data_IF_288930462006
#
_entry.id   IF_288930462006
#
_cell.length_a   1.000
_cell.length_b   1.000
_cell.length_c   1.000
_cell.angle_alpha   90.00
_cell.angle_beta   90.00
_cell.angle_gamma   90.00
#
_symmetry.space_group_name_H-M   'P 1'
#
loop_
_entity.id
_entity.type
_entity.pdbx_description
1 polymer ?
#
# COMPACT_ATOMS: atom_id res chain seq x y z
N UNK A 1 6.15 -25.18 -30.22
CA UNK A 1 6.66 -23.78 -29.47
C UNK A 1 6.13 -22.71 -29.73
N UNK A 2 5.21 -21.58 -29.08
CA UNK A 2 5.22 -20.30 -29.03
C UNK A 2 6.52 -19.45 -28.81
N UNK A 3 7.35 -19.23 -30.06
CA UNK A 3 8.26 -18.29 -30.00
C UNK A 3 7.81 -17.03 -29.66
N UNK A 4 7.80 -16.37 -28.06
CA UNK A 4 7.91 -15.59 -27.88
C UNK A 4 8.65 -13.94 -28.65
N UNK A 5 8.19 -13.13 -28.98
CA UNK A 5 9.12 -11.91 -29.48
C UNK A 5 10.40 -11.85 -27.92
N UNK A 6 11.82 -11.87 -28.86
CA UNK A 6 12.42 -11.61 -28.55
C UNK A 6 12.88 -10.29 -27.81
N UNK A 7 12.11 -9.08 -28.55
CA UNK A 7 12.77 -8.05 -28.04
C UNK A 7 11.77 -7.88 -26.56
N UNK A 8 10.82 -8.50 -26.47
CA UNK A 8 10.31 -8.40 -25.24
C UNK A 8 11.21 -9.10 -24.29
N UNK A 9 11.89 -9.34 -24.12
CA UNK A 9 12.51 -10.31 -22.86
C UNK A 9 14.09 -9.38 -22.96
N UNK A 10 14.72 -9.93 -21.79
CA UNK A 10 15.96 -9.52 -21.11
C UNK A 10 16.66 -9.68 -20.52
N UNK A 11 17.51 -10.65 -20.46
CA UNK A 11 18.25 -11.46 -19.47
C UNK A 11 19.86 -10.94 -18.38
N UNK A 12 20.31 -11.84 -17.64
CA UNK A 12 21.06 -10.95 -16.85
C UNK A 12 22.09 -10.40 -17.95
N UNK A 13 22.66 -9.28 -17.05
CA UNK A 13 23.73 -8.16 -17.34
C UNK A 13 23.35 -7.25 -18.32
N UNK A 14 21.86 -7.39 -19.06
CA UNK A 14 21.47 -6.05 -19.72
C UNK A 14 20.85 -5.53 -18.87
N UNK A 15 20.85 -3.67 -19.13
CA UNK A 15 20.46 -2.51 -18.35
C UNK A 15 19.18 -3.04 -18.31
N UNK A 16 17.53 -3.40 -19.38
CA UNK A 16 16.39 -3.79 -19.26
C UNK A 16 16.39 -4.69 -17.91
N UNK A 17 17.11 -5.52 -17.36
CA UNK A 17 17.46 -6.37 -16.60
C UNK A 17 17.34 -6.26 -15.63
N UNK A 18 18.22 -5.16 -14.96
CA UNK A 18 18.98 -4.50 -14.01
C UNK A 18 17.56 -3.78 -13.66
N UNK A 19 17.68 -2.73 -14.51
CA UNK A 19 15.84 -1.68 -14.10
C UNK A 19 14.77 -2.76 -13.42
N UNK A 20 14.34 -3.79 -14.40
CA UNK A 20 13.33 -4.32 -13.67
C UNK A 20 13.13 -5.10 -12.42
N UNK A 21 14.42 -5.26 -12.56
CA UNK A 21 14.67 -6.03 -10.63
C UNK A 21 15.26 -5.75 -9.75
N UNK A 22 15.22 -4.29 -9.80
CA UNK A 22 15.48 -3.17 -9.11
C UNK A 22 14.21 -2.62 -8.35
N UNK A 23 13.26 -3.31 -7.22
CA UNK A 23 12.23 -2.82 -6.75
C UNK A 23 12.60 -1.84 -6.09
N UNK A 24 11.43 -1.25 -5.69
CA UNK A 24 11.63 -0.18 -4.67
C UNK A 24 11.46 -0.12 -3.29
N UNK A 25 11.39 -1.19 -2.75
CA UNK A 25 11.44 -2.39 -1.31
C UNK A 25 13.09 -2.58 -1.91
N UNK A 26 14.10 -2.58 -1.71
CA UNK A 26 14.99 -3.16 -1.76
C UNK A 26 16.07 -3.80 -0.95
N UNK A 27 14.65 -4.70 0.18
CA UNK A 27 15.26 -5.83 1.53
C UNK A 27 15.65 -7.02 0.84
N UNK A 28 15.51 -7.87 -0.60
CA UNK A 28 15.22 -8.80 -1.23
C UNK A 28 15.77 -8.69 -2.61
N UNK A 29 16.84 -9.48 -2.92
CA UNK A 29 17.35 -9.60 -3.89
C UNK A 29 16.81 -10.23 -5.30
N UNK A 30 16.29 -9.92 -6.19
CA UNK A 30 15.84 -10.36 -7.30
C UNK A 30 16.58 -10.79 -8.64
N UNK A 31 16.50 -12.11 -9.28
CA UNK A 31 17.04 -12.69 -9.74
C UNK A 31 16.43 -13.62 -10.80
N UNK A 32 15.96 -13.65 -11.93
CA UNK A 32 14.69 -14.23 -12.49
C UNK A 32 15.87 -14.87 -13.48
N UNK A 33 15.26 -15.79 -14.02
CA UNK A 33 15.75 -16.40 -15.51
C UNK A 33 15.67 -15.54 -16.62
N UNK A 34 15.20 -14.53 -16.27
CA UNK A 34 14.53 -13.63 -17.34
C UNK A 34 13.55 -12.47 -17.19
N UNK A 35 13.57 -11.48 -17.64
CA UNK A 35 12.31 -10.27 -17.59
C UNK A 35 11.63 -10.72 -18.90
N UNK A 36 10.45 -10.61 -18.60
CA UNK A 36 9.58 -10.12 -20.07
C UNK A 36 8.87 -8.75 -19.75
N UNK A 37 8.95 -8.05 -20.44
CA UNK A 37 8.25 -6.41 -21.01
C UNK A 37 7.09 -6.26 -21.91
N UNK A 38 5.91 -6.72 -21.32
CA UNK A 38 4.93 -6.63 -21.79
C UNK A 38 3.88 -5.65 -22.34
N UNK A 39 3.81 -5.14 -23.63
CA UNK A 39 3.02 -3.43 -23.22
C UNK A 39 1.29 -4.04 -23.70
N UNK A 40 1.32 -4.89 -23.93
CA UNK A 40 -0.21 -5.48 -23.55
C UNK A 40 -0.84 -7.13 -23.08
N UNK A 41 -1.75 -7.22 -22.84
CA UNK A 41 -2.62 -8.50 -22.83
C UNK A 41 -2.17 -9.63 -23.24
N UNK A 42 -2.23 -9.64 -24.63
CA UNK A 42 -1.62 -10.90 -25.72
C UNK A 42 0.04 -11.10 -25.32
N UNK A 43 0.61 -10.12 -24.75
CA UNK A 43 1.75 -10.57 -24.60
C UNK A 43 2.42 -10.61 -23.10
N UNK A 44 1.53 -10.55 -22.28
CA UNK A 44 1.57 -10.96 -21.24
C UNK A 44 0.92 -12.19 -21.14
N UNK A 45 0.35 -12.51 -21.95
CA UNK A 45 -0.54 -14.41 -22.21
C UNK A 45 0.15 -15.21 -22.59
N UNK A 46 1.39 -14.17 -23.62
CA UNK A 46 2.08 -14.84 -24.83
C UNK A 46 3.55 -15.60 -23.67
N UNK A 47 3.68 -14.46 -22.31
CA UNK A 47 4.83 -14.45 -21.39
C UNK A 47 4.75 -15.83 -20.61
N UNK A 48 3.38 -16.16 -20.00
CA UNK A 48 2.93 -16.61 -19.29
C UNK A 48 2.94 -18.49 -20.09
N UNK A 49 2.58 -18.44 -21.33
CA UNK A 49 2.36 -19.64 -22.01
C UNK A 49 4.26 -20.13 -22.36
N UNK A 50 4.96 -18.97 -22.37
CA UNK A 50 6.21 -19.17 -22.73
C UNK A 50 7.34 -19.67 -21.54
N UNK A 51 6.90 -19.43 -20.47
CA UNK A 51 7.56 -20.00 -19.11
C UNK A 51 7.18 -21.32 -18.69
N UNK A 52 5.22 -21.52 -18.93
CA UNK A 52 4.79 -23.24 -19.26
C UNK A 52 5.53 -23.94 -20.07
N UNK A 53 5.86 -23.69 -21.14
CA UNK A 53 6.99 -24.37 -21.90
C UNK A 53 8.25 -24.96 -21.93
N UNK A 54 8.86 -24.08 -20.39
CA UNK A 54 9.97 -23.92 -19.86
C UNK A 54 10.40 -24.50 -18.76
N UNK A 55 8.71 -25.08 -17.49
CA UNK A 55 8.81 -25.16 -16.56
C UNK A 55 9.46 -24.17 -15.50
N UNK A 56 9.00 -22.87 -15.87
CA UNK A 56 9.61 -21.82 -15.20
C UNK A 56 8.16 -21.57 -14.25
N UNK A 57 8.17 -20.86 -13.09
CA UNK A 57 7.33 -20.28 -12.42
C UNK A 57 7.03 -18.68 -12.78
N UNK A 58 5.95 -18.09 -12.82
CA UNK A 58 6.18 -16.17 -12.93
C UNK A 58 5.78 -15.68 -12.10
N UNK A 59 6.45 -14.31 -11.82
CA UNK A 59 6.26 -13.40 -10.71
C UNK A 59 5.89 -11.82 -11.75
N UNK A 60 5.30 -11.38 -10.85
CA UNK A 60 4.79 -9.98 -11.17
C UNK A 60 5.26 -8.85 -10.41
N UNK A 61 5.81 -7.65 -11.06
CA UNK A 61 5.90 -6.49 -10.08
C UNK A 61 5.69 -5.42 -11.17
N UNK A 62 5.42 -4.21 -10.89
CA UNK A 62 5.15 -2.98 -10.99
C UNK A 62 6.42 -2.10 -10.57
N UNK A 63 5.99 -1.53 -9.57
CA UNK A 63 7.25 -0.17 -8.73
C UNK A 63 7.84 -1.62 -7.57
N UNK A 64 7.45 -2.54 -7.63
CA UNK A 64 8.02 -3.01 -6.54
C UNK A 64 8.31 -2.83 -4.97
N UNK A 65 7.41 -1.60 -4.85
CA UNK A 65 6.71 -1.17 -3.06
C UNK A 65 6.55 -2.66 -2.55
N UNK A 66 5.59 -3.38 -2.88
CA UNK A 66 5.58 -4.83 -1.90
C UNK A 66 6.42 -5.81 -1.87
N UNK A 67 7.95 -6.01 -2.55
CA UNK A 67 8.62 -6.68 -2.86
C UNK A 67 8.96 -7.44 -1.31
N UNK A 68 8.88 -8.36 -1.33
CA UNK A 68 9.24 -8.94 0.13
C UNK A 68 9.48 -10.55 -0.04
N UNK A 69 9.16 -11.29 -1.40
CA UNK A 69 10.04 -12.47 -1.58
C UNK A 69 10.92 -12.56 -2.57
N UNK A 70 12.11 -13.40 -2.51
CA UNK A 70 13.26 -13.01 -3.66
C UNK A 70 12.20 -14.21 -4.75
N UNK A 71 13.03 -13.50 -6.28
CA UNK A 71 12.95 -13.92 -7.16
C UNK A 71 14.07 -15.12 -7.89
N UNK A 72 13.82 -16.18 -8.13
CA UNK A 72 14.76 -16.87 -8.15
C UNK A 72 15.23 -16.97 -9.79
N UNK A 73 15.94 -18.08 -10.28
CA UNK A 73 16.76 -18.45 -11.47
C UNK A 73 15.74 -19.41 -12.10
N UNK A 74 14.54 -19.58 -11.01
CA UNK A 74 13.58 -20.71 -11.64
C UNK A 74 12.17 -19.77 -12.79
N UNK A 75 12.47 -18.76 -12.09
CA UNK A 75 10.79 -18.10 -12.43
C UNK A 75 11.57 -16.97 -13.71
N UNK A 76 10.03 -16.55 -14.54
CA UNK A 76 10.30 -15.83 -15.33
C UNK A 76 9.91 -14.21 -14.47
N UNK A 77 9.91 -13.45 -14.59
CA UNK A 77 9.89 -11.87 -13.90
C UNK A 77 9.02 -11.21 -14.94
N UNK A 78 7.63 -10.93 -14.70
CA UNK A 78 7.01 -10.03 -16.06
C UNK A 78 6.68 -8.59 -15.37
N UNK A 79 7.21 -7.92 -15.95
CA UNK A 79 7.26 -6.37 -15.67
C UNK A 79 6.73 -5.59 -16.45
N UNK A 80 5.48 -5.03 -15.49
CA UNK A 80 4.18 -4.81 -16.28
C UNK A 80 4.12 -2.71 -16.00
N UNK A 81 5.47 -2.41 -16.28
CA UNK A 81 5.94 -0.73 -15.81
C UNK A 81 5.00 -0.20 -17.03
N UNK A 82 5.39 -1.02 -18.45
CA UNK A 82 4.85 -0.68 -19.52
C UNK A 82 3.32 -0.47 -20.02
N UNK A 83 2.74 -1.80 -18.94
CA UNK A 83 1.14 -1.42 -19.14
C UNK A 83 0.72 -0.21 -18.29
N UNK A 84 0.80 1.08 -18.73
CA UNK A 84 0.66 2.27 -18.12
C UNK A 84 -0.64 3.19 -18.93
N UNK A 85 -1.25 3.07 -19.51
CA UNK A 85 -2.37 3.86 -20.25
C UNK A 85 -3.59 4.09 -19.01
N UNK A 86 -4.06 5.55 -19.08
CA UNK A 86 -4.98 6.10 -18.29
C UNK A 86 -5.77 6.48 -19.15
N UNK A 87 -7.25 6.13 -19.00
CA UNK A 87 -8.60 6.99 -19.66
C UNK A 87 -9.10 7.22 -18.32
N UNK A 88 -10.10 8.59 -17.93
CA UNK A 88 -10.85 8.28 -18.05
C UNK A 88 -12.46 8.64 -18.16
N UNK A 89 -13.31 8.25 -17.51
CA UNK A 89 -14.80 8.84 -17.97
C UNK A 89 -15.35 9.58 -16.83
N UNK A 90 -14.87 10.65 -16.81
CA UNK A 90 -15.91 11.93 -16.00
C UNK A 90 -16.74 11.65 -15.69
N UNK A 91 -17.90 11.44 -16.00
CA UNK A 91 -19.56 11.13 -16.10
C UNK A 91 -19.71 10.34 -15.25
N UNK A 92 -19.26 8.96 -15.68
CA UNK A 92 -19.39 7.59 -15.01
C UNK A 92 -18.18 8.06 -13.61
N UNK A 93 -17.73 8.38 -13.51
CA UNK A 93 -16.90 8.96 -12.43
C UNK A 93 -15.76 7.64 -12.42
N UNK A 94 -14.99 7.32 -13.79
CA UNK A 94 -14.31 5.64 -13.31
C UNK A 94 -13.01 5.79 -14.33
N UNK A 95 -12.08 5.73 -13.77
CA UNK A 95 -10.82 5.14 -14.69
C UNK A 95 -10.44 4.04 -14.85
N UNK A 96 -10.33 4.26 -16.52
CA UNK A 96 -9.50 2.61 -17.10
C UNK A 96 -7.92 2.65 -16.60
N UNK A 97 -7.28 1.94 -16.43
CA UNK A 97 -5.37 1.77 -16.19
C UNK A 97 -5.02 1.06 -16.06
N UNK A 98 -3.83 0.93 -16.80
CA UNK A 98 -3.38 -0.49 -16.68
C UNK A 98 -2.72 -0.87 -15.83
N UNK A 99 -2.59 -1.97 -15.31
CA UNK A 99 -1.52 -2.61 -14.13
C UNK A 99 -0.65 -2.13 -13.77
N UNK A 100 0.19 -1.54 -14.46
CA UNK A 100 1.39 -0.82 -14.54
C UNK A 100 1.50 0.67 -13.90
N UNK A 101 0.25 1.30 -13.86
CA UNK A 101 0.09 2.63 -13.96
C UNK A 101 0.48 2.74 -11.81
N UNK A 102 0.65 3.80 -11.76
CA UNK A 102 1.25 4.51 -11.01
C UNK A 102 0.33 5.40 -10.18
N UNK A 103 -0.07 5.70 -8.40
CA UNK A 103 -0.81 6.43 -8.30
C UNK A 103 -0.97 8.12 -8.98
N UNK A 104 0.57 8.22 -8.78
CA UNK A 104 0.89 9.67 -9.25
C UNK A 104 0.13 9.84 -10.73
N UNK A 105 0.41 9.31 -11.85
CA UNK A 105 0.21 9.31 -12.89
C UNK A 105 -0.95 8.93 -13.05
N UNK A 106 -2.31 7.99 -12.48
CA UNK A 106 -3.76 8.33 -12.62
C UNK A 106 -4.22 9.15 -11.70
N UNK A 107 -3.61 9.76 -10.95
CA UNK A 107 -4.63 11.19 -9.83
C UNK A 107 -3.75 12.32 -10.97
N UNK A 108 -3.04 12.47 -11.65
CA UNK A 108 -2.65 13.18 -11.97
C UNK A 108 -3.95 13.45 -13.31
N UNK A 109 -4.28 12.38 -13.99
CA UNK A 109 -4.93 12.56 -15.36
C UNK A 109 -6.22 12.72 -14.86
N UNK A 110 -6.50 11.91 -13.40
CA UNK A 110 -7.93 12.14 -12.70
C UNK A 110 -8.40 13.24 -12.56
N UNK A 111 -7.48 14.30 -11.61
CA UNK A 111 -8.04 15.57 -11.04
C UNK A 111 -8.15 17.04 -11.70
N UNK A 112 -7.51 16.47 -13.40
CA UNK A 112 -8.20 17.46 -14.80
C UNK A 112 -9.72 17.80 -15.18
N UNK A 113 -10.50 16.33 -13.90
CA UNK A 113 -12.00 16.85 -14.18
C UNK A 113 -12.15 16.76 -13.01
N UNK A 114 -11.49 17.29 -11.71
CA UNK A 114 -12.12 17.24 -10.65
C UNK A 114 -12.11 15.93 -9.94
N UNK A 115 -11.59 14.85 -10.13
CA UNK A 115 -12.04 13.72 -9.79
C UNK A 115 -10.22 13.26 -9.26
N UNK A 116 -10.30 12.09 -8.04
CA UNK A 116 -9.08 11.47 -7.34
C UNK A 116 -9.19 9.80 -7.44
N UNK A 117 -8.53 9.22 -7.28
CA UNK A 117 -8.36 7.62 -7.09
C UNK A 117 -7.92 7.41 -5.54
N UNK A 118 -8.25 6.45 -4.90
CA UNK A 118 -8.01 6.31 -3.60
C UNK A 118 -6.66 6.03 -3.55
N UNK A 119 -5.74 6.74 -3.56
CA UNK A 119 -4.27 6.51 -3.57
C UNK A 119 -3.86 6.03 -2.10
N UNK A 120 -2.53 5.99 -2.24
CA UNK A 120 -1.95 5.68 -0.56
C UNK A 120 -0.88 7.38 -0.05
N UNK A 121 -0.44 7.11 0.51
CA UNK A 121 0.56 8.19 0.47
C UNK A 121 1.83 8.37 0.42
N UNK A 122 2.42 7.89 -0.77
CA UNK A 122 3.51 7.51 -1.73
C UNK A 122 3.19 7.02 -3.48
N UNK A 123 3.87 8.62 -4.05
CA UNK A 123 2.94 8.66 -5.06
C UNK A 123 3.41 7.86 -6.47
N UNK A 124 4.66 6.92 -6.34
CA UNK A 124 5.23 6.11 -7.31
C UNK A 124 4.71 4.52 -6.38
N UNK A 125 3.95 4.40 -5.72
CA UNK A 125 2.67 2.80 -5.64
C UNK A 125 2.33 2.34 -6.66
N UNK A 126 2.53 1.52 -7.42
CA UNK A 126 1.43 0.96 -8.86
C UNK A 126 0.13 1.20 -7.85
N UNK A 127 -0.61 1.41 -8.31
CA UNK A 127 -2.16 1.11 -8.47
C UNK A 127 -2.73 -0.34 -7.89
N UNK A 128 -2.33 -1.34 -8.69
CA UNK A 128 -2.69 -2.78 -8.91
C UNK A 128 -2.22 -3.38 -7.40
N UNK A 129 -0.72 -3.80 -6.92
CA UNK A 129 -0.56 -4.19 -5.70
C UNK A 129 -1.36 -3.54 -4.58
N UNK A 130 -1.17 -2.31 -4.60
CA UNK A 130 -1.66 -1.64 -3.53
C UNK A 130 -3.53 -1.75 -3.22
N UNK A 131 -4.21 -1.82 -4.24
CA UNK A 131 -5.24 -1.82 -4.69
C UNK A 131 -6.17 -3.71 -4.06
N UNK A 132 -5.33 -4.48 -3.82
CA UNK A 132 -5.33 -5.82 -4.37
C UNK A 132 -5.23 -6.25 -2.80
N UNK A 133 -4.01 -5.22 -2.44
CA UNK A 133 -3.53 -5.41 -1.15
C UNK A 133 -4.67 -4.82 0.14
N UNK A 134 -5.44 -4.30 -0.48
CA UNK A 134 -6.73 -3.63 0.57
C UNK A 134 -6.51 -2.11 0.12
N UNK A 135 -5.44 -1.56 0.34
CA UNK A 135 -5.28 0.22 -0.10
C UNK A 135 -5.82 1.08 0.91
N UNK A 136 -4.65 1.38 1.89
CA UNK A 136 -5.19 2.74 3.02
C UNK A 136 -4.02 3.71 2.52
N UNK A 137 -5.23 5.23 2.57
CA UNK A 137 -4.66 6.32 2.17
C UNK A 137 -5.72 7.17 3.30
N UNK A 138 -4.76 8.80 2.66
CA UNK A 138 -5.77 9.91 3.30
C UNK A 138 -7.43 10.01 2.80
N UNK A 139 -8.14 8.96 2.06
CA UNK A 139 -9.36 9.46 1.53
C UNK A 139 -9.80 8.26 2.19
N UNK A 140 -9.25 7.31 3.27
CA UNK A 140 -9.92 6.32 3.35
C UNK A 140 -11.12 6.49 4.37
N UNK A 141 -10.97 7.38 5.02
CA UNK A 141 -12.57 7.34 6.31
C UNK A 141 -13.57 7.66 5.64
N UNK A 142 -13.41 8.80 4.34
CA UNK A 142 -14.52 9.83 4.08
C UNK A 142 -14.77 8.40 2.50
N UNK A 143 -14.28 7.92 2.38
CA UNK A 143 -14.45 6.76 1.00
C UNK A 143 -14.45 5.27 1.12
N UNK A 144 -13.60 4.84 1.90
CA UNK A 144 -13.22 3.65 2.36
C UNK A 144 -11.85 3.26 1.81
N UNK A 145 -11.50 2.05 1.58
CA UNK A 145 -10.10 1.43 0.98
C UNK A 145 -9.96 1.39 -0.48
N UNK A 146 -9.14 1.72 -0.84
CA UNK A 146 -9.07 1.07 -2.72
C UNK A 146 -9.31 0.23 -3.25
N UNK A 147 -9.50 -1.17 -2.28
CA UNK A 147 -10.48 -2.48 -3.15
C UNK A 147 -11.52 -2.24 -3.50
N UNK A 148 -12.17 -1.79 -2.14
CA UNK A 148 -13.95 -1.17 -2.70
C UNK A 148 -14.12 -0.49 -3.66
N UNK A 149 -13.05 0.53 -4.25
CA UNK A 149 -13.40 1.31 -5.51
C UNK A 149 -13.08 -0.03 -6.74
N UNK A 150 -12.58 -0.73 -6.49
CA UNK A 150 -12.11 -2.00 -8.02
C UNK A 150 -13.88 -2.30 -8.25
N UNK A 151 -14.07 -2.11 -9.73
CA UNK A 151 -15.16 -2.20 -10.38
C UNK A 151 -14.56 -3.59 -11.41
N UNK A 152 -13.79 -3.97 -11.94
CA UNK A 152 -13.82 -4.98 -12.65
C UNK A 152 -12.12 -4.90 -13.03
N UNK A 153 -11.46 -6.40 -13.21
CA UNK A 153 -9.74 -6.39 -13.37
C UNK A 153 -9.72 -7.37 -14.78
N UNK A 154 -9.26 -6.80 -16.00
CA UNK A 154 -8.79 -7.27 -16.71
C UNK A 154 -7.49 -8.25 -16.33
N UNK A 155 -7.24 -9.82 -16.77
CA UNK A 155 -6.31 -10.15 -16.07
C UNK A 155 -5.92 -11.78 -16.90
N UNK A 156 -4.80 -12.44 -16.90
CA UNK A 156 -4.03 -13.17 -17.36
C UNK A 156 -4.27 -14.30 -16.54
N UNK A 157 -4.77 -15.39 -16.61
CA UNK A 157 -4.78 -16.76 -15.69
C UNK A 157 -3.31 -17.52 -15.61
N UNK A 158 -3.18 -18.56 -14.57
CA UNK A 158 -2.18 -19.52 -14.78
C UNK A 158 -1.85 -20.23 -16.40
N UNK A 159 -2.88 -20.35 -16.78
CA UNK A 159 -2.76 -21.09 -18.56
C UNK A 159 -2.29 -20.25 -19.57
N UNK A 160 -2.14 -18.61 -19.26
CA UNK A 160 -2.35 -17.89 -20.31
C UNK A 160 -3.18 -17.52 -21.05
N UNK A 161 -4.49 -17.62 -20.59
CA UNK A 161 -5.40 -17.05 -21.00
C UNK A 161 -6.48 -16.17 -20.19
N UNK A 162 -6.23 -14.76 -21.37
CA UNK A 162 -6.99 -13.70 -21.33
C UNK A 162 -8.56 -13.88 -20.22
N UNK A 163 -8.45 -12.97 -19.49
CA UNK A 163 -9.86 -13.41 -18.62
C UNK A 163 -10.54 -11.98 -18.06
N UNK A 164 -11.48 -11.93 -17.82
CA UNK A 164 -12.22 -10.28 -17.01
C UNK A 164 -12.66 -10.43 -15.75
N UNK A 165 -12.41 -10.24 -14.68
CA UNK A 165 -12.90 -10.62 -13.48
C UNK A 165 -14.10 -9.19 -12.94
N UNK A 166 -15.33 -9.40 -13.16
CA UNK A 166 -16.25 -8.50 -12.92
C UNK A 166 -17.64 -8.87 -12.17
N UNK A 167 -18.51 -8.18 -11.47
CA UNK A 167 -19.44 -8.73 -10.55
C UNK A 167 -20.64 -9.02 -11.27
N UNK A 168 -20.41 -9.24 -12.83
CA UNK A 168 -21.08 -9.45 -13.41
C UNK A 168 -20.18 -10.42 -14.66
N UNK A 169 -19.85 -11.39 -14.35
CA UNK A 169 -19.55 -11.89 -15.37
C UNK A 169 -19.67 -13.35 -15.23
N UNK A 170 -19.78 -13.55 -16.49
CA UNK A 170 -20.80 -15.00 -16.61
C UNK A 170 -20.21 -16.14 -16.38
N UNK A 171 -18.70 -16.55 -15.96
CA UNK A 171 -18.23 -17.44 -15.57
C UNK A 171 -17.86 -16.93 -13.69
N UNK A 172 -18.30 -18.05 -12.94
CA UNK A 172 -17.98 -17.88 -11.81
C UNK A 172 -16.91 -17.71 -11.23
N UNK A 173 -16.13 -18.19 -11.86
CA UNK A 173 -14.44 -18.29 -11.34
C UNK A 173 -13.80 -16.43 -11.58
N UNK A 174 -14.86 -15.66 -12.46
CA UNK A 174 -13.64 -14.72 -12.55
C UNK A 174 -14.88 -13.69 -11.77
N UNK A 175 -16.31 -13.97 -11.03
CA UNK A 175 -16.62 -13.38 -10.53
C UNK A 175 -16.26 -13.81 -8.63
N UNK A 176 -15.71 -14.56 -8.62
CA UNK A 176 -15.15 -14.82 -7.21
C UNK A 176 -13.40 -14.53 -7.24
N UNK A 177 -12.81 -14.11 -8.82
CA UNK A 177 -11.46 -13.33 -8.82
C UNK A 177 -11.53 -12.11 -8.19
N UNK A 178 -12.75 -11.42 -8.99
CA UNK A 178 -12.74 -10.38 -8.65
C UNK A 178 -12.89 -9.82 -6.83
N UNK A 179 -13.71 -10.87 -6.02
CA UNK A 179 -13.74 -10.98 -4.59
C UNK A 179 -12.11 -10.82 -4.33
N UNK A 180 -11.19 -12.06 -4.97
CA UNK A 180 -9.93 -11.51 -4.59
C UNK A 180 -9.18 -10.89 -4.50
N UNK A 181 -9.14 -10.06 -5.92
CA UNK A 181 -8.66 -9.13 -6.45
C UNK A 181 -8.95 -7.88 -5.51
N UNK A 182 -10.10 -7.60 -4.48
CA UNK A 182 -10.74 -6.97 -3.41
C UNK A 182 -10.44 -6.88 -2.10
N UNK A 183 -8.72 -7.05 -2.10
CA UNK A 183 -7.77 -7.63 -0.55
C UNK A 183 -7.56 -8.43 -0.53
N UNK A 184 -7.34 -9.25 -1.64
CA UNK A 184 -6.78 -11.02 -1.28
C UNK A 184 -5.51 -10.64 -1.92
N UNK A 185 -4.94 -9.90 -2.25
CA UNK A 185 -3.53 -9.89 -3.25
C UNK A 185 -3.64 -10.50 -4.48
N UNK A 186 -4.89 -10.54 -4.92
CA UNK A 186 -5.39 -10.68 -6.42
C UNK A 186 -4.58 -12.05 -6.86
N UNK A 187 -4.80 -12.75 -8.10
CA UNK A 187 -5.01 -14.22 -8.41
C UNK A 187 -4.88 -13.45 -10.11
N UNK A 188 -3.77 -14.88 -10.93
CA UNK A 188 -3.38 -14.30 -11.65
C UNK A 188 -2.55 -13.04 -11.97
N UNK A 189 -2.60 -12.38 -13.44
CA UNK A 189 -1.81 -11.54 -13.36
C UNK A 189 -2.48 -10.54 -14.58
N UNK A 190 -3.50 -9.15 -13.46
CA UNK A 190 -3.59 -8.52 -13.91
C UNK A 190 -2.90 -7.37 -15.63
N UNK A 191 -3.71 -6.76 -15.82
CA UNK A 191 -2.86 -6.18 -17.46
C UNK A 191 -4.12 -4.46 -17.05
N UNK A 192 -5.35 -4.80 -16.63
CA UNK A 192 -6.17 -3.50 -16.39
C UNK A 192 -7.10 -3.51 -15.25
N UNK A 193 -7.11 -2.09 -15.18
CA UNK A 193 -8.08 -2.23 -13.81
C UNK A 193 -9.35 -1.45 -13.86
N UNK A 194 -10.21 -1.53 -13.81
CA UNK A 194 -11.52 -0.58 -13.78
C UNK A 194 -11.61 -0.05 -12.84
N UNK A 195 -11.00 1.40 -12.00
CA UNK A 195 -11.52 2.10 -10.60
C UNK A 195 -12.65 2.82 -10.52
N UNK A 196 -13.30 3.47 -9.53
CA UNK A 196 -14.73 4.36 -9.27
C UNK A 196 -13.37 5.61 -8.67
N UNK A 197 -13.97 6.27 -8.82
CA UNK A 197 -13.12 7.73 -8.47
C UNK A 197 -14.09 8.53 -7.38
N UNK A 198 -13.42 9.46 -6.88
CA UNK A 198 -14.22 10.51 -5.74
C UNK A 198 -14.28 11.22 -6.58
N UNK A 199 -14.96 12.49 -6.00
CA UNK A 199 -14.86 14.06 -6.41
C UNK A 199 -15.00 15.26 -4.93
N UNK A 200 -13.75 15.31 -4.27
CA UNK A 200 -14.00 15.83 -3.43
C UNK A 200 -14.25 17.59 -3.28
N UNK A 201 -15.02 17.98 -2.52
CA UNK A 201 -15.78 19.19 -2.68
C UNK A 201 -14.45 20.50 -2.60
N UNK A 202 -13.84 20.13 -1.10
CA UNK A 202 -12.82 21.09 -1.03
C UNK A 202 -11.36 20.44 -0.71
N UNK A 203 -10.33 19.93 -1.57
CA UNK A 203 -9.44 19.14 -0.60
C UNK A 203 -8.16 20.11 0.23
N UNK A 204 -8.21 19.85 1.34
CA UNK A 204 -7.67 20.34 2.04
C UNK A 204 -6.42 18.94 2.53
N UNK A 205 -5.06 19.93 2.88
CA UNK A 205 -3.84 18.70 3.64
C UNK A 205 -3.00 19.59 3.87
N UNK A 206 -2.24 19.01 5.31
CA UNK A 206 -1.29 19.82 5.84
C UNK A 206 -0.49 19.06 6.77
N UNK A 207 0.56 19.72 7.05
CA UNK A 207 1.35 18.73 8.53
C UNK A 207 2.21 19.40 9.69
N UNK A 208 2.09 18.54 10.24
CA UNK A 208 2.79 19.67 11.39
C UNK A 208 4.46 18.87 11.84
N UNK A 209 5.39 19.42 12.27
CA UNK A 209 6.34 18.98 13.21
C UNK A 209 7.12 19.75 14.30
N UNK A 210 7.33 18.61 15.06
CA UNK A 210 8.15 18.98 16.31
C UNK A 210 9.54 18.65 16.40
N UNK A 211 9.80 19.03 17.44
CA UNK A 211 10.97 18.20 18.29
C UNK A 211 10.44 16.70 19.34
N UNK A 212 11.08 16.26 19.68
CA UNK A 212 10.94 14.69 20.30
C UNK A 212 10.08 15.16 21.68
N UNK A 213 10.56 15.97 22.37
CA UNK A 213 10.78 16.71 23.66
C UNK A 213 8.60 16.95 23.92
N UNK A 214 8.19 17.32 22.23
CA UNK A 214 6.72 17.78 22.14
C UNK A 214 5.71 16.28 22.19
N UNK A 215 6.87 14.94 22.12
CA UNK A 215 5.62 13.74 22.19
C UNK A 215 4.66 13.66 22.74
N UNK A 216 4.42 13.64 24.26
CA UNK A 216 3.46 13.94 24.97
C UNK A 216 2.28 14.74 24.91
N UNK A 217 2.85 15.77 24.80
CA UNK A 217 1.72 16.90 24.66
C UNK A 217 1.09 16.52 23.45
N UNK A 218 1.90 16.65 22.18
CA UNK A 218 1.21 16.57 21.24
C UNK A 218 0.00 15.48 21.09
N UNK A 219 0.44 14.20 21.82
CA UNK A 219 -0.58 12.88 21.42
C UNK A 219 -1.34 13.28 22.01
N UNK A 220 -1.34 13.48 23.32
CA UNK A 220 -2.37 13.72 24.60
C UNK A 220 -3.36 14.46 23.73
N UNK A 221 -2.87 15.67 22.71
CA UNK A 221 -4.26 16.48 21.96
C UNK A 221 -4.67 15.98 20.93
N UNK A 222 -3.49 15.04 20.42
CA UNK A 222 -4.21 14.54 19.36
C UNK A 222 -5.08 13.57 19.54
N UNK A 223 -5.17 12.26 20.52
CA UNK A 223 -5.77 11.43 20.98
C UNK A 223 -7.10 12.08 21.48
N UNK A 224 -7.41 13.46 22.11
CA UNK A 224 -8.58 13.68 22.84
C UNK A 224 -9.43 14.39 21.88
N UNK A 225 -8.80 14.64 20.49
CA UNK A 225 -9.42 15.48 19.15
C UNK A 225 -10.24 14.27 18.71
N UNK A 226 -9.84 12.43 18.53
CA UNK A 226 -10.47 11.28 18.37
C UNK A 226 -11.89 11.75 18.30
N UNK A 227 -12.50 11.75 19.64
CA UNK A 227 -13.60 11.44 19.52
C UNK A 227 -14.39 12.95 19.33
N UNK A 228 -13.91 13.83 18.58
CA UNK A 228 -14.92 14.99 18.54
C UNK A 228 -14.78 15.03 16.63
N UNK A 229 -13.66 14.47 15.98
CA UNK A 229 -12.79 14.48 14.75
C UNK A 229 -13.96 13.66 13.71
N UNK A 230 -14.93 14.16 13.07
CA UNK A 230 -15.72 13.82 12.00
C UNK A 230 -15.15 12.87 10.86
N UNK A 231 -15.66 12.10 10.38
CA UNK A 231 -15.32 10.86 9.08
C UNK A 231 -14.18 11.88 7.81
N UNK A 232 -14.61 13.14 7.78
CA UNK A 232 -14.27 13.56 6.80
C UNK A 232 -13.34 14.41 7.12
N UNK A 233 -12.24 13.73 8.30
CA UNK A 233 -11.38 14.22 8.34
C UNK A 233 -10.54 12.71 8.84
N UNK A 234 -8.99 13.02 8.16
CA UNK A 234 -8.12 11.77 8.28
C UNK A 234 -6.72 12.14 8.83
N UNK A 235 -6.13 11.88 9.79
CA UNK A 235 -5.19 12.25 10.43
C UNK A 235 -4.04 11.43 11.03
N UNK A 236 -3.11 11.11 11.09
CA UNK A 236 -2.09 10.50 11.70
C UNK A 236 -1.07 11.52 12.71
N UNK A 237 -0.52 11.00 13.37
CA UNK A 237 1.03 11.23 14.51
C UNK A 237 2.00 9.42 14.54
N UNK A 238 2.90 10.31 14.11
CA UNK A 238 4.33 9.44 14.01
C UNK A 238 5.44 10.38 14.56
N UNK A 239 6.05 9.17 15.24
CA UNK A 239 7.54 9.64 15.43
C UNK A 239 8.35 9.36 14.33
N UNK A 240 9.05 9.76 13.64
CA UNK A 240 9.54 10.09 12.36
C UNK A 240 11.14 9.92 12.92
N UNK A 241 12.17 8.91 12.34
CA UNK A 241 13.78 9.85 12.07
C UNK A 241 13.63 9.77 10.86
N UNK A 242 14.60 11.47 11.24
CA UNK A 242 14.85 12.21 9.78
C UNK A 242 16.52 11.99 9.15
N UNK A 243 16.36 12.04 7.60
CA UNK A 243 17.80 11.94 7.32
C UNK A 243 18.44 13.22 7.87
N UNK A 244 19.41 13.58 7.56
CA UNK A 244 20.50 14.58 8.30
C UNK A 244 20.67 15.52 6.95
N UNK A 245 19.86 15.60 6.28
CA UNK A 245 19.40 16.42 5.09
C UNK A 245 17.95 17.07 4.59
N UNK A 246 18.07 17.90 3.77
CA UNK A 246 16.53 18.38 3.29
C UNK A 246 15.65 17.35 2.59
N UNK A 247 14.25 17.42 2.84
CA UNK A 247 13.74 18.90 3.32
C UNK A 247 13.05 19.45 4.26
N UNK A 248 14.36 18.18 5.66
CA UNK A 248 13.53 19.19 7.23
C UNK A 248 14.71 20.57 7.63
N UNK A 249 13.77 21.33 8.59
CA UNK A 249 14.73 21.97 8.92
C UNK A 249 16.23 21.37 9.72
N UNK A 250 17.09 22.92 9.52
CA UNK A 250 18.33 21.97 10.42
C UNK A 250 18.25 21.67 11.57
N UNK A 251 17.23 21.98 12.27
CA UNK A 251 17.16 21.54 13.92
C UNK A 251 16.76 20.26 14.07
N UNK A 252 15.90 19.65 12.50
CA UNK A 252 15.22 18.50 12.85
C UNK A 252 15.61 17.77 12.01
N UNK A 253 17.10 17.55 11.75
CA UNK A 253 17.89 17.01 10.80
C UNK A 253 18.66 15.71 11.85
N UNK A 254 18.50 14.57 11.02
CA UNK A 254 19.61 13.98 12.04
C UNK A 254 18.73 13.11 13.27
N UNK A 255 17.25 13.91 13.37
CA UNK A 255 17.03 13.07 14.48
C UNK A 255 15.63 12.61 14.87
N UNK A 256 14.85 12.20 16.17
CA UNK A 256 13.31 11.63 16.18
C UNK A 256 12.87 13.38 16.09
N UNK A 257 11.61 13.16 15.21
CA UNK A 257 10.79 14.25 15.57
C UNK A 257 9.43 13.56 15.33
N UNK A 258 8.13 14.72 16.00
CA UNK A 258 6.67 13.97 15.76
C UNK A 258 6.81 14.73 14.56
N UNK A 259 5.80 14.04 14.00
CA UNK A 259 5.07 14.79 12.68
C UNK A 259 3.86 14.13 12.97
N UNK A 260 2.98 14.89 12.59
CA UNK A 260 1.15 14.92 13.02
C UNK A 260 1.14 15.53 11.46
N UNK A 261 -0.01 14.52 10.37
CA UNK A 261 -0.50 15.03 8.88
C UNK A 261 -1.85 14.85 9.39
N UNK A 262 -2.91 15.84 8.32
CA UNK A 262 -4.23 16.00 8.18
C UNK A 262 -4.57 16.09 6.83
N UNK A 263 -5.65 15.11 6.30
CA UNK A 263 -6.00 15.90 5.60
C UNK A 263 -8.06 15.61 5.52
N UNK A 264 -8.56 16.70 4.69
CA UNK A 264 -10.06 16.20 4.49
C UNK A 264 -10.33 16.92 2.83
N UNK A 265 -11.15 16.21 2.00
CA UNK A 265 -12.01 16.23 0.91
C UNK A 265 -13.18 17.38 1.44
N UNK A 266 -13.44 17.64 2.16
CA UNK A 266 -14.90 18.29 3.09
C UNK A 266 -14.44 19.95 3.62
N UNK A 267 -13.10 20.50 3.33
CA UNK A 267 -12.79 21.85 2.98
C UNK A 267 -12.02 22.16 4.56
N UNK A 268 -11.70 23.83 5.41
CA UNK A 268 -11.25 23.61 6.27
C UNK A 268 -11.57 23.46 7.48
N UNK A 269 -12.72 23.26 7.82
CA UNK A 269 -13.46 23.21 9.00
C UNK A 269 -13.33 21.69 9.57
N UNK A 270 -12.86 20.88 8.64
CA UNK A 270 -12.97 19.65 8.96
C UNK A 270 -11.57 19.36 10.31
N UNK A 271 -10.72 20.18 10.64
CA UNK A 271 -9.72 19.96 10.69
C UNK A 271 -10.07 20.85 12.21
N UNK A 272 -10.98 22.00 12.63
CA UNK A 272 -10.97 22.56 13.68
C UNK A 272 -11.01 22.08 14.94
N UNK A 273 -11.40 20.48 15.34
CA UNK A 273 -11.40 19.98 16.47
C UNK A 273 -9.74 19.72 16.71
N UNK A 274 -9.08 19.08 15.95
CA UNK A 274 -8.16 18.72 15.98
C UNK A 274 -6.91 20.24 16.09
N UNK A 275 -7.09 21.10 15.28
CA UNK A 275 -6.37 22.40 15.46
C UNK A 275 -7.04 23.33 17.06
N UNK A 276 -8.37 23.03 17.74
CA UNK A 276 -8.24 23.81 18.37
C UNK A 276 -7.52 22.79 19.69
N UNK A 277 -7.61 21.31 19.71
CA UNK A 277 -6.93 20.30 21.03
C UNK A 277 -5.26 20.94 20.60
N UNK A 278 -4.71 20.91 19.72
CA UNK A 278 -3.28 21.62 19.59
C UNK A 278 -2.70 22.80 20.31
N UNK A 279 -4.35 23.94 20.63
CA UNK A 279 -3.36 25.11 21.20
C UNK A 279 -2.70 25.42 21.84
N UNK A 280 -2.81 23.95 23.18
CA UNK A 280 -2.41 23.94 24.39
C UNK A 280 -1.07 23.34 23.94
N UNK A 281 -0.93 22.30 23.21
CA UNK A 281 0.76 22.14 22.56
C UNK A 281 2.11 23.08 22.41
N UNK A 282 2.92 22.56 22.94
CA UNK A 282 4.06 22.87 22.00
C UNK A 282 3.82 24.00 20.82
N UNK A 283 4.02 24.90 20.28
CA UNK A 283 4.50 25.45 18.70
C UNK A 283 5.63 24.09 18.00
N UNK A 284 4.71 24.12 16.58
CA UNK A 284 5.57 23.01 15.93
C UNK A 284 6.57 24.26 15.66
N UNK A 285 8.06 23.54 15.58
CA UNK A 285 9.69 23.68 14.68
C UNK A 285 9.11 23.73 13.02
N UNK A 286 7.96 23.15 13.04
CA UNK A 286 7.53 23.44 11.18
C UNK A 286 6.08 23.57 10.59
N UNK A 287 5.46 24.32 10.58
CA UNK A 287 4.14 24.13 10.10
C UNK A 287 3.75 24.23 8.55
N UNK A 288 3.92 23.14 7.72
CA UNK A 288 3.27 23.21 6.69
C UNK A 288 1.69 23.10 6.18
N UNK A 289 1.28 24.81 6.46
CA UNK A 289 0.15 25.56 6.92
C UNK A 289 -1.54 24.40 6.31
N UNK A 290 -2.30 24.12 7.15
CA UNK A 290 -3.40 23.74 6.11
C UNK A 290 -4.06 24.42 5.65
N UNK A 291 -3.92 23.92 4.04
CA UNK A 291 -4.04 24.67 3.02
C UNK A 291 -5.18 24.05 1.88
N UNK A 292 -5.62 24.75 0.98
CA UNK A 292 -6.27 23.65 -0.02
C UNK A 292 -5.11 22.91 -0.64
N UNK A 293 -5.25 21.64 -1.37
CA UNK A 293 -4.56 20.44 -1.50
C UNK A 293 -5.23 20.17 -3.50
N UNK A 294 -3.50 19.84 -3.52
CA UNK A 294 -3.62 18.87 -4.99
C UNK A 294 -3.94 17.56 -4.74
N UNK A 295 -3.82 16.57 -5.70
CA UNK A 295 -2.92 15.27 -5.88
C UNK A 295 -1.66 15.26 -5.01
N UNK A 296 -0.67 16.17 -5.68
CA UNK A 296 0.88 16.68 -5.24
C UNK A 296 0.98 16.67 -3.75
N UNK A 297 0.48 17.69 -3.53
CA UNK A 297 0.31 18.06 -2.00
C UNK A 297 -0.16 16.86 -0.92
N UNK A 298 -1.20 16.20 -1.21
CA UNK A 298 -1.85 14.95 -0.69
C UNK A 298 -0.36 14.38 -0.75
N UNK A 299 0.11 13.80 -1.87
CA UNK A 299 1.03 12.57 -1.68
C UNK A 299 2.28 13.07 -1.17
N UNK A 300 2.57 14.38 -0.56
CA UNK A 300 3.95 15.18 0.20
C UNK A 300 3.75 15.14 1.71
N UNK A 301 2.18 15.23 2.48
CA UNK A 301 2.21 15.60 3.61
C UNK A 301 2.74 14.52 4.91
N UNK A 302 2.78 13.08 4.16
CA UNK A 302 3.63 11.72 5.33
C UNK A 302 4.96 11.93 4.74
N UNK A 303 6.03 12.35 3.82
CA UNK A 303 7.15 12.67 3.52
C UNK A 303 8.01 11.42 3.84
N UNK A 304 6.72 10.26 2.34
CA UNK A 304 7.61 8.88 2.36
C UNK A 304 8.83 9.34 1.37
N UNK A 305 9.82 8.51 1.32
CA UNK A 305 11.22 8.48 1.18
C UNK A 305 10.49 8.46 -0.64
N UNK A 306 11.66 9.47 -1.48
CA UNK A 306 11.29 8.81 -2.58
C UNK A 306 12.24 7.85 -3.40
N UNK A 307 12.92 7.70 -2.99
CA UNK A 307 14.35 6.84 -3.36
C UNK A 307 13.81 5.24 -3.03
N UNK A 308 14.27 4.15 -3.69
CA UNK A 308 14.54 2.77 -2.94
C UNK A 308 14.94 2.86 -1.46
N UNK A 309 14.43 1.99 -0.80
CA UNK A 309 15.03 2.32 0.95
C UNK A 309 14.62 0.30 1.06
N UNK A 310 15.34 -0.27 1.77
CA UNK A 310 15.46 -1.74 2.52
C UNK A 310 14.61 -1.63 3.56
N UNK A 311 12.92 -1.61 3.55
CA UNK A 311 12.31 -1.19 4.21
C UNK A 311 11.50 -2.55 4.98
N UNK A 312 11.71 -3.05 6.11
CA UNK A 312 10.86 -3.49 7.06
C UNK A 312 10.24 -3.52 8.21
N UNK A 313 8.87 -3.98 7.26
CA UNK A 313 7.67 -3.32 8.79
C UNK A 313 6.72 -4.39 8.98
N UNK A 314 5.70 -3.58 9.48
CA UNK A 314 4.61 -4.50 9.82
C UNK A 314 3.51 -3.34 9.96
N UNK A 315 2.05 -3.74 9.17
CA UNK A 315 0.65 -2.89 9.58
C UNK A 315 0.02 -4.13 10.81
N UNK A 316 -0.70 -3.32 11.86
CA UNK A 316 -1.59 -3.80 12.58
C UNK A 316 -3.01 -3.26 12.39
N UNK A 317 -3.86 -3.82 12.60
CA UNK A 317 -5.24 -3.05 12.84
C UNK A 317 -5.46 -3.13 14.23
N UNK A 318 -5.98 -1.56 15.02
CA UNK A 318 -6.35 -1.49 16.39
C UNK A 318 -7.42 -1.20 16.01
N UNK A 319 -8.41 -1.37 17.99
CA UNK A 319 -10.20 -1.41 18.08
C UNK A 319 -9.97 -0.15 18.09
N UNK A 320 -9.21 0.52 19.13
CA UNK A 320 -9.28 1.51 19.90
C UNK A 320 -7.41 2.21 20.42
N UNK A 321 -7.78 3.05 20.86
CA UNK A 321 -6.67 3.80 21.44
C UNK A 321 -6.65 4.55 22.44
N UNK A 322 -5.93 5.04 23.37
CA UNK A 322 -6.15 5.73 24.44
C UNK A 322 -4.88 5.89 24.67
N UNK A 323 -5.00 8.02 25.06
CA UNK A 323 -4.17 8.63 25.02
C UNK A 323 -2.90 7.51 25.47
N UNK A 324 -2.64 6.86 26.38
CA UNK A 324 -1.58 6.27 27.39
C UNK A 324 -1.32 5.47 26.22
N UNK A 325 -1.85 4.10 25.93
CA UNK A 325 -1.62 3.25 24.28
C UNK A 325 -0.79 4.13 23.50
N UNK A 326 -1.28 5.22 22.96
CA UNK A 326 -0.75 6.01 22.15
C UNK A 326 0.75 6.41 21.98
N UNK A 327 0.99 6.86 23.54
CA UNK A 327 1.85 7.55 23.50
C UNK A 327 2.98 6.23 23.86
N UNK A 328 2.55 5.22 24.48
CA UNK A 328 3.20 4.22 24.87
C UNK A 328 4.05 3.53 23.23
N UNK A 329 3.21 3.27 22.90
CA UNK A 329 3.52 2.74 21.44
C UNK A 329 4.38 3.83 20.83
N UNK A 330 3.94 4.75 20.47
CA UNK A 330 5.37 6.01 19.76
C UNK A 330 6.51 6.55 20.45
N UNK A 331 6.42 5.83 21.69
CA UNK A 331 7.75 6.15 22.82
C UNK A 331 8.99 4.63 22.64
N UNK A 332 7.89 4.01 22.02
CA UNK A 332 9.07 2.96 21.83
C UNK A 332 9.80 2.94 20.33
N UNK A 333 9.45 4.19 19.50
CA UNK A 333 10.34 4.79 18.27
C UNK A 333 11.21 5.97 18.59
N UNK A 334 10.75 6.48 19.59
CA UNK A 334 11.43 8.32 20.05
C UNK A 334 12.80 8.29 20.72
N UNK A 335 13.90 7.07 20.89
CA UNK A 335 15.10 7.27 21.37
C UNK A 335 16.05 7.35 20.37
N UNK A 336 16.98 7.97 20.91
CA UNK A 336 18.14 8.24 19.50
C UNK A 336 18.96 7.06 18.95
N UNK A 337 18.70 6.00 19.37
CA UNK A 337 19.05 4.90 19.07
C UNK A 337 18.08 3.72 18.66
N UNK A 338 16.75 4.09 18.83
CA UNK A 338 15.50 3.42 17.95
C UNK A 338 15.68 2.67 17.13
N UNK A 339 15.98 1.21 17.12
CA UNK A 339 15.65 0.36 16.16
C UNK A 339 14.56 0.38 14.70
N UNK A 340 14.02 1.60 14.67
CA UNK A 340 12.72 1.86 13.54
C UNK A 340 12.81 3.00 13.43
N UNK A 341 13.00 3.22 12.42
CA UNK A 341 12.77 4.65 11.72
C UNK A 341 11.50 5.37 11.63
N UNK A 342 10.59 4.76 11.38
CA UNK A 342 8.87 5.61 12.08
C UNK A 342 7.90 4.35 12.88
N UNK A 343 7.65 5.28 13.53
CA UNK A 343 5.77 4.45 13.83
C UNK A 343 5.44 5.44 13.94
N UNK A 344 4.24 4.69 13.32
CA UNK A 344 2.74 5.78 13.05
C UNK A 344 1.31 5.22 13.64
N UNK A 345 0.81 5.66 13.70
CA UNK A 345 -1.20 5.84 13.98
C UNK A 345 -1.66 6.35 13.59
N UNK A 346 -2.58 5.82 12.62
CA UNK A 346 -3.31 6.75 11.62
C UNK A 346 -4.86 5.70 12.45
N UNK A 347 -5.67 7.61 12.49
CA UNK A 347 -6.93 7.47 12.40
C UNK A 347 -7.84 6.88 11.07
N UNK A 348 -8.55 5.61 10.96
CA UNK A 348 -8.64 5.09 9.51
C UNK A 348 -10.23 4.63 9.71
N UNK A 349 -10.99 4.91 10.60
CA UNK A 349 -12.34 4.14 10.90
C UNK A 349 -13.33 4.77 9.96
N UNK A 350 -14.13 4.21 9.76
CA UNK A 350 -15.19 4.67 8.80
C UNK A 350 -16.96 4.39 8.14
N UNK A 351 -17.56 4.70 7.62
CA UNK A 351 -18.89 4.36 7.72
C UNK A 351 -18.88 4.34 6.32
N UNK A 352 -17.81 3.99 5.40
CA UNK A 352 -18.56 4.39 3.64
C UNK A 352 -18.44 3.15 3.18
N UNK A 353 -19.45 2.94 2.11
CA UNK A 353 -20.36 1.94 1.67
C UNK A 353 -18.99 0.77 0.97
N UNK A 354 -19.10 -0.31 1.39
CA UNK A 354 -17.91 -1.53 0.59
C UNK A 354 -18.29 -2.43 -0.14
N UNK A 355 -17.73 -2.67 -0.95
CA UNK A 355 -18.34 -3.81 -2.11
C UNK A 355 -17.80 -4.96 -1.70
N UNK A 356 -18.52 -6.38 -1.98
CA UNK A 356 -17.81 -7.78 -1.41
C UNK A 356 -16.19 -7.80 -1.99
N UNK A 357 -15.76 -8.47 -1.40
CA UNK A 357 -13.64 -8.71 -1.09
C UNK A 357 -13.39 -9.30 -0.29
N UNK A 358 -12.57 -9.35 -0.17
CA UNK A 358 -11.63 -10.47 1.03
C UNK A 358 -10.99 -9.68 1.93
N UNK A 359 -11.37 -7.68 1.51
CA UNK A 359 -10.53 -6.39 2.35
C UNK A 359 -11.07 -5.57 1.71
N UNK A 360 -12.62 -5.22 2.15
CA UNK A 360 -13.11 -3.76 1.82
C UNK A 360 -13.48 -3.15 2.25
N UNK A 361 -13.91 -2.97 3.86
CA UNK A 361 -13.70 -2.57 5.19
C UNK A 361 -12.56 -2.55 5.40
N UNK A 362 -12.45 -1.15 6.66
CA UNK A 362 -10.68 -1.33 7.85
C UNK A 362 -11.40 -2.20 8.87
N UNK A 363 -11.00 -3.19 9.15
CA UNK A 363 -11.09 -4.03 9.86
C UNK A 363 -10.52 -3.16 11.92
N UNK A 364 -10.20 -2.13 11.95
CA UNK A 364 -10.32 -1.73 13.11
C UNK A 364 -9.63 -0.01 12.97
N UNK A 365 -10.55 0.65 13.92
CA UNK A 365 -10.62 2.15 14.21
C UNK A 365 -9.10 2.77 14.02
N UNK A 366 -8.13 1.85 13.96
CA UNK A 366 -6.52 2.81 14.08
C UNK A 366 -5.63 1.73 12.99
N UNK A 367 -4.50 2.51 12.45
CA UNK A 367 -3.64 1.48 11.63
C UNK A 367 -2.72 1.87 12.23
N UNK A 368 -1.85 1.18 13.43
CA UNK A 368 -0.60 0.86 13.61
C UNK A 368 0.29 0.95 12.57
N UNK A 369 1.27 1.39 11.99
CA UNK A 369 2.24 1.27 11.08
C UNK A 369 3.35 1.49 11.41
N UNK A 370 4.79 0.42 11.64
CA UNK A 370 5.96 0.03 12.67
C UNK A 370 6.55 0.03 11.00
N UNK A 371 7.88 0.37 10.92
CA UNK A 371 9.01 0.54 10.14
C UNK A 371 10.14 0.88 10.06
N UNK A 372 11.41 -0.24 9.86
CA UNK A 372 12.86 -0.13 10.42
C UNK A 372 13.86 -0.01 9.07
N UNK A 373 14.71 0.18 8.87
CA UNK A 373 15.71 -0.75 7.71
C UNK A 373 16.15 -1.54 7.75
N UNK A 374 16.52 -2.28 6.96
CA UNK A 374 16.73 -4.12 6.69
C UNK A 374 17.85 -4.15 5.97
N UNK A 375 19.05 -3.62 5.81
CA UNK A 375 19.69 -3.29 4.64
C UNK A 375 21.22 -4.21 4.25
N UNK A 376 21.17 -4.49 5.76
CA UNK A 376 22.13 -6.18 5.63
C UNK A 376 21.33 -6.38 7.42
N UNK A 377 22.34 -7.85 7.90
CA UNK A 377 21.41 -8.72 8.75
C UNK A 377 21.98 -8.29 10.23
N UNK A 378 22.17 -6.94 10.63
CA UNK A 378 22.41 -6.07 11.62
C UNK A 378 21.33 -5.40 11.83
N UNK A 379 21.26 -4.66 10.89
CA UNK A 379 19.91 -3.93 10.79
C UNK A 379 18.64 -4.49 10.99
N UNK A 380 18.74 -5.80 9.85
CA UNK A 380 17.52 -6.24 9.98
C UNK A 380 16.99 -6.76 11.36
N UNK A 381 18.04 -7.44 12.13
CA UNK A 381 17.97 -7.93 13.74
C UNK A 381 17.31 -7.00 14.28
N UNK A 382 18.19 -6.03 14.22
CA UNK A 382 17.70 -4.87 15.58
C UNK A 382 16.37 -4.14 14.66
N UNK A 383 15.70 -4.00 13.39
CA UNK A 383 14.16 -4.13 13.05
C UNK A 383 13.73 -4.79 13.49
N UNK A 384 13.87 -5.85 13.16
CA UNK A 384 12.79 -7.61 13.85
C UNK A 384 12.51 -7.12 15.23
N UNK A 385 13.44 -6.81 16.28
CA UNK A 385 13.57 -6.33 17.93
C UNK A 385 12.81 -5.36 17.75
N UNK A 386 12.36 -4.79 16.84
CA UNK A 386 11.92 -3.55 17.57
C UNK A 386 10.48 -3.40 16.72
N UNK A 387 10.22 -4.20 15.85
CA UNK A 387 9.19 -4.82 15.19
C UNK A 387 8.37 -5.39 16.45
N UNK A 388 9.33 -6.06 16.83
CA UNK A 388 8.41 -7.56 17.62
C UNK A 388 7.93 -6.69 19.24
N UNK A 389 8.78 -5.65 19.93
CA UNK A 389 8.60 -4.31 20.91
C UNK A 389 7.12 -3.58 20.81
N UNK A 390 6.93 -3.93 19.73
CA UNK A 390 5.60 -2.76 19.05
C UNK A 390 4.70 -3.47 19.13
N UNK A 391 4.60 -4.69 18.45
CA UNK A 391 3.81 -5.68 18.22
C UNK A 391 3.30 -6.33 20.10
N UNK A 392 4.14 -6.28 20.67
CA UNK A 392 4.14 -7.22 22.06
C UNK A 392 2.99 -5.76 22.49
N UNK A 393 3.65 -4.64 22.45
CA UNK A 393 2.60 -3.48 22.92
C UNK A 393 1.07 -3.33 22.53
N UNK A 394 1.18 -3.21 21.44
CA UNK A 394 -0.05 -3.34 20.72
C UNK A 394 -1.24 -4.24 20.40
N UNK A 395 -0.81 -5.33 21.48
CA UNK A 395 -1.52 -6.65 21.74
C UNK A 395 -2.92 -6.14 22.72
N UNK A 396 -3.08 -5.18 23.18
CA UNK A 396 -3.96 -4.88 24.28
C UNK A 396 -5.41 -4.53 23.32
N UNK A 397 -4.73 -3.95 22.31
CA UNK A 397 -5.90 -3.38 20.98
C UNK A 397 -6.00 -3.92 19.49
N UNK A 398 -5.10 -4.98 19.52
CA UNK A 398 -5.01 -5.67 18.34
C UNK A 398 -6.25 -6.72 17.98
N UNK A 399 -7.13 -5.95 16.53
CA UNK A 399 -7.68 -7.23 16.38
C UNK A 399 -7.26 -8.36 15.85
N UNK A 400 -6.13 -8.96 15.42
CA UNK A 400 -5.36 -10.19 15.43
C UNK A 400 -5.78 -10.22 13.64
N UNK A 401 -5.76 -9.00 13.06
CA UNK A 401 -5.07 -8.95 11.74
C UNK A 401 -4.20 -7.71 11.37
N UNK A 402 -3.40 -8.35 10.10
CA UNK A 402 -2.23 -6.91 9.80
C UNK A 402 -2.71 -6.21 8.76
N UNK A 403 -2.16 -5.30 8.16
CA UNK A 403 -2.23 -4.56 7.11
C UNK A 403 -2.02 -4.97 6.10
N UNK A 404 -1.80 -5.80 5.36
CA UNK A 404 -0.90 -6.38 4.03
C UNK A 404 -0.28 -4.92 3.60
N UNK A 405 -1.13 -4.03 2.93
CA UNK A 405 -0.15 -2.87 2.46
C UNK A 405 1.05 -2.33 3.22
N UNK A 406 0.91 -2.49 4.34
CA UNK A 406 1.58 -2.13 5.34
C UNK A 406 2.82 -2.75 6.18
N UNK A 407 3.02 -4.02 5.52
CA UNK A 407 3.97 -5.31 5.85
C UNK A 407 5.39 -5.39 4.87
N UNK A 408 5.91 -4.11 4.83
CA UNK A 408 7.46 -4.25 4.15
C UNK A 408 8.28 -5.06 4.47
N UNK A 409 8.84 -5.31 2.78
CA UNK A 409 9.93 -6.45 3.05
C UNK A 409 9.43 -7.89 3.53
N UNK A 410 8.25 -8.27 4.22
CA UNK A 410 7.93 -9.77 4.21
C UNK A 410 7.53 -10.40 3.06
N UNK A 411 8.02 -11.47 3.03
CA UNK A 411 7.70 -12.40 2.01
C UNK A 411 6.00 -13.03 2.11
N UNK A 412 5.57 -13.10 3.17
CA UNK A 412 3.89 -13.59 3.63
C UNK A 412 3.47 -12.63 4.57
N UNK A 413 2.37 -12.56 4.77
CA UNK A 413 1.22 -11.86 5.72
C UNK A 413 0.14 -12.81 6.03
N UNK A 414 0.42 -13.60 6.70
CA UNK A 414 -0.10 -14.94 7.59
C UNK A 414 -1.83 -14.63 7.92
N UNK A 415 -1.47 -13.37 8.96
CA UNK A 415 -2.71 -12.95 9.23
C UNK A 415 -3.33 -11.60 8.55
N UNK A 416 -3.44 -11.45 7.13
CA UNK A 416 -3.76 -10.50 6.56
C UNK A 416 -5.08 -10.86 6.19
N UNK A 417 -5.82 -11.97 6.39
CA UNK A 417 -7.32 -12.27 6.00
C UNK A 417 -7.72 -13.32 7.24
N UNK A 418 -9.06 -12.88 7.35
CA UNK A 418 -9.56 -13.95 8.52
C UNK A 418 -9.63 -15.22 8.11
N UNK A 419 -9.87 -16.69 8.61
CA UNK A 419 -9.33 -17.59 8.68
C UNK A 419 -10.43 -18.16 7.15
N UNK A 420 -11.96 -17.66 7.33
CA UNK A 420 -12.86 -17.86 6.37
C UNK A 420 -12.40 -17.20 4.99
N UNK A 421 -12.16 -16.32 4.91
CA UNK A 421 -11.70 -15.41 3.59
C UNK A 421 -10.29 -16.26 3.33
N UNK A 422 -8.91 -16.28 3.98
CA UNK A 422 -7.85 -17.43 3.68
C UNK A 422 -8.35 -18.65 2.62
N UNK A 423 -9.55 -19.45 3.53
CA UNK A 423 -10.02 -20.71 2.86
C UNK A 423 -10.99 -19.98 0.97
N UNK A 424 -11.44 -18.96 1.06
CA UNK A 424 -12.12 -18.58 -0.37
C UNK A 424 -11.22 -18.45 -1.19
N UNK A 425 -10.18 -17.92 -1.01
CA UNK A 425 -8.69 -17.27 -1.42
C UNK A 425 -8.02 -18.95 -2.27
N UNK A 426 -7.60 -19.67 -1.05
CA UNK A 426 -6.83 -20.89 -1.17
C UNK A 426 -7.72 -21.60 -2.67
N UNK A 427 -9.46 -21.55 -2.81
CA UNK A 427 -10.04 -22.29 -4.14
C UNK A 427 -10.13 -21.07 -5.22
N UNK A 428 -9.96 -19.96 -4.68
CA UNK A 428 -9.90 -19.04 -6.07
C UNK A 428 -8.27 -19.19 -6.44
N UNK A 429 -7.67 -19.33 -6.30
CA UNK A 429 -6.00 -19.33 -6.45
C UNK A 429 -5.80 -20.75 -7.43
N UNK A 430 -6.59 -21.76 -6.71
CA UNK A 430 -6.77 -23.20 -7.45
C UNK A 430 -7.13 -23.35 -8.56
N UNK A 431 -8.56 -22.44 -8.55
CA UNK A 431 -9.57 -22.00 -9.82
C UNK A 431 -9.25 -21.64 -10.70
N UNK A 432 -7.81 -20.32 -10.57
CA UNK A 432 -7.16 -19.48 -11.65
C UNK A 432 -6.22 -20.15 -12.27
N UNK A 433 -5.54 -20.74 -10.85
CA UNK A 433 -4.19 -21.06 -11.46
C UNK A 433 -3.68 -22.91 -10.98
N UNK A 434 -4.51 -24.29 -11.42
CA UNK A 434 -4.23 -25.10 -10.94
C UNK A 434 -2.96 -25.71 -11.30
N UNK A 435 -1.88 -25.45 -11.57
CA UNK A 435 -0.48 -25.39 -11.73
C UNK A 435 0.29 -24.69 -11.18
N UNK A 436 -0.44 -23.76 -10.26
CA UNK A 436 0.58 -22.75 -9.17
C UNK A 436 1.92 -22.37 -10.14
N UNK A 437 1.49 -21.61 -11.07
CA UNK A 437 2.29 -20.96 -12.38
C UNK A 437 2.69 -19.64 -11.80
N UNK A 438 1.73 -19.01 -11.63
CA UNK A 438 2.08 -17.74 -10.94
C UNK A 438 2.16 -17.53 -9.20
N UNK A 439 3.49 -16.74 -9.24
CA UNK A 439 3.68 -16.81 -7.39
C UNK A 439 2.51 -15.63 -7.23
N UNK A 440 2.08 -16.36 -6.04
CA UNK A 440 1.16 -15.41 -5.45
C UNK A 440 1.58 -14.38 -4.74
N UNK A 441 0.53 -13.16 -4.52
CA UNK A 441 1.05 -12.16 -3.50
C UNK A 441 1.29 -12.65 -2.29
N UNK A 442 2.11 -11.63 -1.43
CA UNK A 442 2.10 -11.77 -0.29
C UNK A 442 0.91 -12.27 1.22
N UNK A 443 -0.27 -11.91 0.80
CA UNK A 443 -0.91 -12.54 1.74
C UNK A 443 -1.40 -13.93 1.85
N UNK A 444 -1.10 -14.75 2.40
CA UNK A 444 -1.22 -16.19 2.77
C UNK A 444 -2.96 -16.34 2.53
N UNK A 445 -3.07 -17.59 1.47
CA UNK A 445 -4.51 -18.22 1.68
C UNK A 445 -3.96 -18.90 3.05
N UNK A 446 -4.96 -19.64 3.17
CA UNK A 446 -5.53 -21.25 3.80
C UNK A 446 -4.71 -22.53 3.26
N UNK A 447 -4.15 -23.33 4.13
CA UNK A 447 -3.73 -24.34 3.43
C UNK A 447 -5.14 -24.92 2.60
N UNK A 448 -4.46 -25.57 1.69
CA UNK A 448 -5.63 -27.12 0.76
C UNK A 448 -6.12 -27.66 2.07
N UNK A 449 -7.34 -27.36 2.20
CA UNK A 449 -7.56 -29.10 3.13
C UNK A 449 -7.61 -30.23 1.53
N UNK A 450 -6.94 -30.94 1.81
CA UNK A 450 -6.48 -31.96 0.91
C UNK A 450 -8.13 -32.67 0.68
#
# INVERSE_FOLDING_TARGET
>A
MNDMNQDLLSRPGSSPYRAATAPHNSTTEQQPAVVAHPHCAEEVAQAVRWAADRNLGVAVQASGHGAGAPIGPNQLLIDTSALNEVSIDPAARIAHAGAGTTWSALNSTAQQHGLFGLAGSSPTVGIAGYTFGGGVGWLTRPYGMASSSLLAVDYVDGSGRPRRAADDAPDPVDREALWAFRGGGGVGIATRLKLGLVAPQALWAGYQLWDITALKPVTEAWSSAMGEVGDALSTSISVLHTPPAPPFPAALQGVPIVHLAFASPAGPDAAAPLLRALRDAPAPALDNSWAPADAARLAQIHLDPPNPVPALGIGRWLDSTTPQLASDLLSTAAGPNAELTMLELRNVDNSAPARDGAITTVPGAFLLHAVGLAADASSRAATEHGLERVYTAAQPADVGLAAASFAEGRAEVVDGLQPVARQRLARVRVAVDPDRRVAHSRIAAGDDAA
#
